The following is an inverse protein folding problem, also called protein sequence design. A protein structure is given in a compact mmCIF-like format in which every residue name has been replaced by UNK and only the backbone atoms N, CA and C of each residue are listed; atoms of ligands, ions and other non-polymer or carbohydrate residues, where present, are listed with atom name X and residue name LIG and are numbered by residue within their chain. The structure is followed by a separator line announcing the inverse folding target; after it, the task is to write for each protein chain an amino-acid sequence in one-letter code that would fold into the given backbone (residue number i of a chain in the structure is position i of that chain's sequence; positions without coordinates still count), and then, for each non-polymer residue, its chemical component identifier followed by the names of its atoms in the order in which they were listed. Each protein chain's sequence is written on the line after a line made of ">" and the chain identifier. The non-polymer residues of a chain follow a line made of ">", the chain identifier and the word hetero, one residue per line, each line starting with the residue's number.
data_IF_665069867856
#
_entry.id   IF_665069867856
#
_cell.length_a   1.000
_cell.length_b   1.000
_cell.length_c   1.000
_cell.angle_alpha   90.00
_cell.angle_beta   90.00
_cell.angle_gamma   90.00
#
_symmetry.space_group_name_H-M   'P 1'
#
loop_
_entity.id
_entity.type
_entity.pdbx_description
1 polymer ?
#
# COMPACT_ATOMS: atom_id res chain seq x y z
N UNK A 1 -5.59 15.29 -14.36
CA UNK A 1 -5.17 16.41 -14.68
C UNK A 1 -6.14 17.65 -14.24
N UNK A 2 -5.84 18.36 -13.31
CA UNK A 2 -6.55 19.46 -12.28
C UNK A 2 -6.38 20.94 -12.98
N UNK A 3 -5.83 21.00 -13.98
CA UNK A 3 -5.92 21.96 -14.44
C UNK A 3 -6.60 22.64 -15.28
N UNK A 4 -7.51 24.14 -15.41
CA UNK A 4 -8.24 24.77 -16.26
C UNK A 4 -7.80 25.51 -17.39
N UNK A 5 -7.87 25.25 -18.58
CA UNK A 5 -7.71 26.18 -19.57
C UNK A 5 -8.60 27.14 -19.71
N UNK A 6 -8.03 29.02 -20.01
CA UNK A 6 -9.58 29.47 -19.74
C UNK A 6 -8.89 30.43 -20.98
N UNK A 7 -9.83 30.95 -21.90
CA UNK A 7 -9.46 31.95 -23.26
C UNK A 7 -10.49 33.55 -22.65
N UNK A 8 -9.12 34.60 -22.47
CA UNK A 8 -9.97 35.65 -22.04
C UNK A 8 -9.71 36.74 -23.21
N UNK A 9 -11.44 37.32 -23.74
CA UNK A 9 -11.06 38.03 -24.50
C UNK A 9 -10.42 39.43 -24.00
N UNK A 10 -9.96 40.12 -24.65
CA UNK A 10 -9.19 41.33 -24.13
C UNK A 10 -9.80 42.53 -24.16
N UNK A 11 -10.89 42.81 -25.23
CA UNK A 11 -11.68 44.09 -25.49
C UNK A 11 -12.88 43.57 -24.50
N UNK A 12 -13.59 42.79 -23.95
CA UNK A 12 -14.45 42.86 -23.42
C UNK A 12 -14.48 42.28 -21.63
N UNK A 13 -13.04 41.76 -21.85
CA UNK A 13 -13.13 41.08 -20.42
C UNK A 13 -13.15 39.90 -19.72
N UNK A 14 -13.72 39.33 -21.07
CA UNK A 14 -15.38 38.06 -20.46
C UNK A 14 -14.18 36.86 -20.50
N UNK A 15 -13.95 36.27 -20.18
CA UNK A 15 -13.19 34.82 -19.74
C UNK A 15 -13.87 33.78 -20.22
N UNK A 16 -14.13 32.19 -21.17
CA UNK A 16 -14.52 31.50 -21.01
C UNK A 16 -13.79 30.36 -21.09
N UNK A 17 -13.96 28.95 -20.44
CA UNK A 17 -12.99 27.56 -20.88
C UNK A 17 -12.78 27.52 -22.14
N UNK A 18 -11.64 27.15 -22.94
CA UNK A 18 -11.19 26.75 -23.92
C UNK A 18 -10.74 25.37 -24.23
N UNK A 19 -12.26 25.21 -24.72
CA UNK A 19 -12.40 23.71 -24.82
C UNK A 19 -10.94 23.18 -25.93
N UNK A 20 -10.28 22.04 -25.84
CA UNK A 20 -9.47 21.83 -27.05
C UNK A 20 -9.64 20.39 -27.41
N UNK A 21 -10.51 19.99 -28.73
CA UNK A 21 -11.36 19.44 -29.30
C UNK A 21 -10.13 18.39 -29.58
N UNK A 22 -10.55 16.84 -29.28
CA UNK A 22 -9.91 15.41 -29.05
C UNK A 22 -8.82 15.01 -28.10
N UNK A 23 -8.92 15.90 -27.09
CA UNK A 23 -8.21 15.68 -26.01
C UNK A 23 -8.87 15.00 -25.69
N UNK A 24 -9.13 13.59 -25.76
CA UNK A 24 -9.61 12.41 -24.57
C UNK A 24 -8.67 12.36 -23.44
N UNK A 25 -9.24 11.89 -22.25
CA UNK A 25 -8.40 10.91 -21.27
C UNK A 25 -7.24 10.10 -21.79
N UNK A 26 -5.96 10.08 -21.34
CA UNK A 26 -4.82 9.11 -21.79
C UNK A 26 -5.59 7.89 -21.02
N UNK A 27 -5.51 6.80 -21.91
CA UNK A 27 -6.07 5.44 -20.87
C UNK A 27 -5.02 5.38 -19.61
N UNK A 28 -5.71 4.97 -18.71
CA UNK A 28 -4.92 4.44 -17.81
C UNK A 28 -3.61 3.76 -17.70
N UNK A 29 -2.94 3.57 -17.82
CA UNK A 29 -1.64 2.92 -17.96
C UNK A 29 -1.35 2.36 -16.26
N UNK A 30 -1.72 0.81 -17.10
CA UNK A 30 -1.32 0.08 -15.69
C UNK A 30 -0.08 0.07 -15.92
N UNK A 31 0.16 0.43 -14.42
CA UNK A 31 1.83 0.45 -13.70
C UNK A 31 2.14 -1.06 -13.95
N UNK A 32 3.22 -0.73 -14.94
CA UNK A 32 4.03 -1.79 -15.39
C UNK A 32 5.16 -1.61 -14.09
N UNK A 33 5.29 -2.20 -12.75
CA UNK A 33 6.24 -2.75 -11.74
C UNK A 33 7.22 -3.25 -12.27
N UNK A 34 8.03 -2.52 -12.16
CA UNK A 34 9.84 -2.93 -12.18
C UNK A 34 9.69 -3.19 -10.99
N UNK A 35 10.14 -4.86 -10.60
CA UNK A 35 10.92 -4.79 -9.18
C UNK A 35 11.51 -3.62 -8.14
N UNK A 36 11.30 -3.07 -7.27
CA UNK A 36 11.51 -1.87 -6.56
C UNK A 36 12.80 -2.83 -5.99
N UNK A 37 13.65 -2.57 -6.68
CA UNK A 37 15.49 -2.94 -6.31
C UNK A 37 16.37 -2.28 -5.38
N UNK A 38 15.50 -1.20 -4.59
CA UNK A 38 15.71 -0.15 -3.86
C UNK A 38 14.95 0.02 -2.29
N UNK A 39 14.18 -0.86 -2.15
CA UNK A 39 13.14 -1.08 -1.52
C UNK A 39 13.61 -1.99 -0.35
N UNK A 40 13.96 -1.43 0.87
CA UNK A 40 14.63 -2.17 2.17
C UNK A 40 13.54 -3.48 2.34
N UNK A 41 14.08 -4.58 2.53
CA UNK A 41 13.32 -6.09 2.65
C UNK A 41 13.86 -6.74 4.13
N UNK A 42 12.77 -6.51 5.25
CA UNK A 42 12.73 -7.34 5.89
C UNK A 42 12.56 -8.81 6.07
N UNK A 43 13.36 -9.72 6.26
CA UNK A 43 13.01 -11.34 6.25
C UNK A 43 12.35 -11.80 7.69
N UNK A 44 11.11 -12.09 7.69
CA UNK A 44 10.96 -12.75 8.93
C UNK A 44 10.77 -14.14 8.75
N UNK A 45 10.45 -14.29 10.34
CA UNK A 45 10.54 -16.20 10.61
C UNK A 45 9.03 -16.50 10.06
N UNK A 46 8.98 -17.76 9.67
CA UNK A 46 7.76 -18.77 9.60
C UNK A 46 6.67 -18.30 10.31
N UNK A 47 5.67 -18.22 10.06
CA UNK A 47 4.50 -17.64 10.56
C UNK A 47 2.99 -18.72 10.05
N UNK A 48 2.73 -19.37 11.30
CA UNK A 48 1.39 -20.42 11.18
C UNK A 48 0.37 -19.67 11.51
N UNK A 49 -0.55 -19.51 10.82
CA UNK A 49 -1.71 -18.42 11.04
C UNK A 49 -3.15 -19.38 10.74
N UNK A 50 -4.08 -19.26 11.72
CA UNK A 50 -5.34 -19.96 11.71
C UNK A 50 -6.43 -19.20 10.68
N UNK A 51 -6.69 -19.77 9.52
CA UNK A 51 -7.71 -18.65 8.93
C UNK A 51 -8.48 -19.46 7.97
N UNK A 52 -9.74 -19.09 7.89
CA UNK A 52 -10.22 -20.17 6.98
C UNK A 52 -10.90 -19.44 5.74
N UNK A 53 -10.38 -17.86 5.56
CA UNK A 53 -11.35 -17.03 4.14
C UNK A 53 -9.99 -16.01 4.23
N UNK A 54 -9.15 -15.49 4.83
CA UNK A 54 -8.41 -14.40 4.90
C UNK A 54 -7.30 -14.64 5.90
N UNK A 55 -6.10 -13.80 5.66
CA UNK A 55 -5.17 -13.15 6.70
C UNK A 55 -5.29 -11.89 6.99
N UNK A 56 -4.97 -11.93 7.95
CA UNK A 56 -5.62 -10.30 8.98
C UNK A 56 -3.87 -10.01 9.09
N UNK A 57 -3.87 -8.77 9.00
CA UNK A 57 -2.38 -7.72 9.31
C UNK A 57 -2.48 -6.43 9.87
N UNK A 58 -1.76 -6.94 11.37
CA UNK A 58 -1.81 -5.95 11.87
C UNK A 58 -0.37 -5.37 12.14
N UNK A 59 -0.34 -3.53 11.59
CA UNK A 59 0.74 -3.09 11.36
C UNK A 59 1.02 -1.95 12.68
N UNK A 60 2.15 -2.25 12.79
CA UNK A 60 2.90 -1.02 14.25
C UNK A 60 4.04 -0.47 13.61
N UNK A 61 3.75 1.03 13.76
CA UNK A 61 4.94 1.56 13.46
C UNK A 61 5.31 2.59 14.46
N UNK A 62 6.97 1.73 14.78
CA UNK A 62 7.88 2.71 15.36
C UNK A 62 7.93 3.76 14.57
N UNK A 63 7.44 5.28 14.54
CA UNK A 63 7.93 6.03 14.03
C UNK A 63 9.04 7.11 15.12
N UNK A 64 9.70 8.01 14.63
CA UNK A 64 10.54 8.85 15.56
C UNK A 64 9.88 9.73 16.67
N UNK A 65 10.39 10.32 17.68
CA UNK A 65 9.36 11.19 18.73
C UNK A 65 8.82 12.63 17.30
N UNK A 66 7.78 12.72 17.99
CA UNK A 66 7.13 13.95 17.35
C UNK A 66 6.74 13.69 15.84
N UNK A 67 6.43 12.47 15.37
CA UNK A 67 6.10 12.28 14.20
C UNK A 67 4.75 11.22 14.21
N UNK A 68 3.73 11.21 13.02
CA UNK A 68 2.15 10.67 13.18
C UNK A 68 2.97 10.08 11.73
N UNK A 69 2.03 9.19 11.54
CA UNK A 69 1.08 8.77 10.15
C UNK A 69 0.41 10.21 9.34
N UNK A 70 0.77 9.93 8.21
CA UNK A 70 0.04 11.47 7.53
C UNK A 70 -1.09 11.51 7.11
N UNK A 71 -2.34 11.81 7.19
CA UNK A 71 -3.61 11.28 6.95
C UNK A 71 -3.91 11.70 5.73
N UNK A 72 -3.40 12.55 5.02
CA UNK A 72 -3.41 12.68 3.62
C UNK A 72 -2.91 11.99 2.64
N UNK A 73 -1.89 10.96 3.09
CA UNK A 73 -1.41 10.03 2.15
C UNK A 73 -1.75 8.61 3.12
N UNK A 74 -2.45 8.10 2.77
CA UNK A 74 -2.81 6.87 3.09
C UNK A 74 -2.01 5.83 2.97
N UNK A 75 -2.04 4.69 4.02
CA UNK A 75 -1.11 3.45 3.92
C UNK A 75 -1.45 2.38 3.04
N UNK A 76 -1.02 2.31 2.13
CA UNK A 76 -1.23 1.10 0.68
C UNK A 76 -0.07 0.17 0.65
N UNK A 77 -0.39 -1.00 0.68
CA UNK A 77 -0.05 -1.97 0.60
C UNK A 77 0.19 -2.68 -1.33
N UNK A 78 0.96 -3.63 -1.18
CA UNK A 78 0.95 -4.72 -2.36
C UNK A 78 1.69 -5.80 -2.07
N UNK A 79 1.19 -7.29 -2.38
CA UNK A 79 1.01 -8.16 -2.07
C UNK A 79 1.91 -8.83 -3.59
N UNK A 80 2.90 -9.63 -3.27
CA UNK A 80 3.72 -10.97 -4.03
C UNK A 80 3.86 -12.07 -3.12
N UNK A 81 4.01 -12.63 -4.11
CA UNK A 81 4.38 -13.95 -3.81
C UNK A 81 5.74 -14.35 -4.56
N UNK A 82 6.18 -15.19 -3.22
CA UNK A 82 7.90 -15.89 -3.92
C UNK A 82 7.34 -17.22 -4.33
N UNK A 83 8.30 -17.87 -5.61
CA UNK A 83 7.74 -18.88 -6.34
C UNK A 83 6.16 -19.43 -6.58
N UNK A 84 5.93 -20.43 -7.11
CA UNK A 84 4.60 -20.93 -7.00
C UNK A 84 3.94 -21.25 -6.09
N UNK A 85 2.41 -20.62 -5.87
CA UNK A 85 1.98 -21.01 -4.66
C UNK A 85 0.08 -21.01 -5.16
N UNK A 86 -0.64 -21.68 -4.23
CA UNK A 86 -2.31 -21.75 -4.94
C UNK A 86 -2.86 -20.90 -3.62
N UNK A 87 -2.10 -20.53 -2.22
CA UNK A 87 -2.84 -20.17 -1.28
C UNK A 87 -3.63 -18.75 -1.32
N UNK A 88 -3.02 -18.06 -2.44
CA UNK A 88 -3.26 -16.63 -2.53
C UNK A 88 -4.08 -16.29 -3.79
N UNK A 89 -5.46 -16.05 -3.65
CA UNK A 89 -5.87 -15.44 -4.93
C UNK A 89 -5.08 -14.63 -6.67
N UNK A 90 -4.76 -14.99 -7.22
CA UNK A 90 -4.41 -14.19 -8.18
C UNK A 90 -4.74 -12.63 -8.61
N UNK A 91 -5.82 -12.35 -8.43
CA UNK A 91 -6.51 -11.01 -8.60
C UNK A 91 -5.82 -10.15 -7.45
N UNK A 92 -5.12 -10.67 -5.97
CA UNK A 92 -4.67 -9.83 -4.84
C UNK A 92 -3.68 -9.70 -5.32
N UNK A 93 -2.87 -10.42 -6.39
CA UNK A 93 -1.25 -10.15 -7.03
C UNK A 93 -0.40 -8.84 -7.50
N UNK A 94 0.27 -8.54 -7.15
CA UNK A 94 0.74 -7.06 -7.36
C UNK A 94 0.15 -5.93 -7.64
N UNK A 95 -1.22 -5.52 -6.77
CA UNK A 95 -1.85 -4.84 -7.18
C UNK A 95 -1.79 -4.05 -5.71
N UNK A 96 -1.98 -2.52 -6.20
CA UNK A 96 -1.77 -2.25 -4.95
C UNK A 96 -3.14 -1.04 -3.95
N UNK A 97 -3.16 -1.71 -3.09
CA UNK A 97 -4.31 -1.37 -2.23
C UNK A 97 -4.51 -0.57 -1.17
N UNK A 98 -5.27 0.03 -0.44
CA UNK A 98 -5.49 1.08 0.57
C UNK A 98 -5.75 0.16 1.57
N UNK A 99 -5.11 0.55 2.71
CA UNK A 99 -4.88 -0.89 3.97
C UNK A 99 -5.97 0.82 4.80
N UNK A 100 -6.61 0.28 5.90
CA UNK A 100 -7.21 0.71 7.05
C UNK A 100 -6.13 1.45 7.91
N UNK A 101 -6.34 2.66 8.15
CA UNK A 101 -5.50 3.39 9.19
C UNK A 101 -6.35 4.19 10.58
N UNK A 102 -6.29 4.11 11.88
CA UNK A 102 -7.12 4.79 12.30
C UNK A 102 -5.83 6.15 13.05
N UNK A 103 -4.83 6.34 12.25
CA UNK A 103 -3.75 7.01 12.56
C UNK A 103 -2.17 6.67 13.13
N UNK A 104 -2.46 5.83 14.16
CA UNK A 104 -1.39 4.96 15.13
C UNK A 104 -0.83 3.66 14.35
N UNK A 105 -2.06 2.63 13.83
CA UNK A 105 -2.32 1.12 13.30
C UNK A 105 -2.56 1.51 12.04
N UNK A 106 -2.35 0.26 11.43
CA UNK A 106 -3.03 0.08 9.95
C UNK A 106 -3.36 -1.17 10.15
N UNK A 107 -4.36 -1.65 9.60
CA UNK A 107 -4.65 -2.89 9.44
C UNK A 107 -5.46 -3.10 7.69
N UNK A 108 -5.04 -4.72 7.31
CA UNK A 108 -5.31 -5.26 5.82
C UNK A 108 -5.75 -6.30 6.53
N UNK A 109 -6.63 -7.12 5.28
CA UNK A 109 -6.97 -8.50 5.32
C UNK A 109 -6.85 -8.94 4.13
N UNK A 110 -5.55 -10.08 3.74
CA UNK A 110 -5.16 -10.67 2.24
C UNK A 110 -6.77 -11.80 2.03
N UNK A 111 -7.36 -11.82 1.06
CA UNK A 111 -8.15 -13.21 0.93
C UNK A 111 -7.53 -14.34 0.51
N UNK A 112 -7.53 -15.25 0.97
CA UNK A 112 -6.97 -16.70 0.62
C UNK A 112 -7.83 -17.72 -0.63
N UNK A 113 -7.33 -18.16 -1.47
CA UNK A 113 -7.65 -19.13 -2.71
C UNK A 113 -8.09 -20.09 -1.80
N UNK A 114 -7.25 -20.42 -0.93
CA UNK A 114 -7.56 -22.16 -0.25
C UNK A 114 -7.29 -22.10 1.15
N UNK A 115 -7.52 -23.06 2.01
CA UNK A 115 -8.22 -22.53 3.94
C UNK A 115 -6.95 -23.06 4.12
N UNK A 116 -5.98 -24.28 3.51
CA UNK A 116 -4.67 -24.69 3.61
C UNK A 116 -3.78 -24.67 2.43
N UNK A 117 -2.13 -24.68 3.76
CA UNK A 117 -1.49 -24.48 1.97
C UNK A 117 0.16 -23.20 3.13
N UNK A 118 0.93 -23.12 2.20
CA UNK A 118 2.10 -22.41 2.19
C UNK A 118 2.43 -21.80 1.04
N UNK A 119 3.10 -20.22 1.60
CA UNK A 119 3.31 -19.74 0.02
C UNK A 119 4.30 -18.15 1.24
N UNK A 120 5.50 -17.84 0.13
CA UNK A 120 6.28 -16.90 0.97
C UNK A 120 5.72 -15.37 0.33
N UNK A 121 4.99 -14.51 1.28
CA UNK A 121 4.26 -13.79 1.06
C UNK A 121 5.60 -12.27 0.92
N UNK A 122 5.51 -11.70 -0.37
CA UNK A 122 6.07 -10.28 -0.22
C UNK A 122 5.45 -9.19 -0.01
N UNK A 123 5.01 -8.98 1.47
CA UNK A 123 4.17 -7.76 1.32
C UNK A 123 5.02 -6.05 1.22
N UNK A 124 4.34 -5.23 0.33
CA UNK A 124 5.44 -3.94 0.11
C UNK A 124 4.02 -2.99 0.76
N UNK A 125 4.84 -2.13 2.10
CA UNK A 125 3.94 -1.31 2.58
C UNK A 125 4.87 0.10 2.01
N UNK A 126 4.17 1.24 2.20
CA UNK A 126 4.49 2.37 1.57
C UNK A 126 3.66 3.39 2.26
N UNK A 127 4.40 4.19 3.09
CA UNK A 127 3.56 5.43 4.09
C UNK A 127 4.15 6.79 4.42
N UNK A 128 3.51 7.33 4.71
CA UNK A 128 3.96 8.77 4.54
C UNK A 128 4.04 8.94 6.02
N UNK A 129 4.50 9.62 6.79
CA UNK A 129 4.90 10.25 8.00
C UNK A 129 5.57 11.63 7.72
N UNK A 130 4.78 12.29 9.26
CA UNK A 130 5.05 14.23 9.45
C UNK A 130 5.31 14.60 10.43
N UNK A 131 6.08 15.19 10.80
CA UNK A 131 6.43 15.95 12.11
C UNK A 131 5.43 17.42 12.46
N UNK A 132 4.88 17.37 13.15
CA UNK A 132 4.22 18.50 13.26
C UNK A 132 4.77 20.07 13.93
N UNK A 133 3.80 21.12 12.91
CA UNK A 133 4.97 22.92 13.52
C UNK A 133 4.92 22.88 12.20
N UNK A 134 5.65 24.82 12.51
CA UNK A 134 6.22 25.48 11.10
C UNK A 134 6.99 24.84 10.87
N UNK A 135 6.78 24.49 9.43
CA UNK A 135 7.94 23.69 8.92
C UNK A 135 8.17 22.53 8.78
N UNK A 136 6.86 21.65 9.30
CA UNK A 136 6.57 20.29 9.51
C UNK A 136 7.10 19.55 8.04
N UNK A 137 7.86 18.51 8.09
CA UNK A 137 8.62 17.71 7.27
C UNK A 137 7.66 16.39 7.06
N UNK A 138 7.33 16.48 5.98
CA UNK A 138 6.34 14.36 5.40
C UNK A 138 7.69 13.91 4.73
N UNK A 139 7.79 12.88 4.95
CA UNK A 139 8.29 11.64 4.67
C UNK A 139 7.53 10.91 4.33
N UNK A 140 7.92 10.15 2.80
CA UNK A 140 7.22 8.79 2.43
C UNK A 140 8.45 7.54 2.27
N UNK A 141 8.12 6.65 2.65
CA UNK A 141 9.46 5.47 3.17
C UNK A 141 8.33 4.30 2.62
N UNK A 142 8.91 3.25 2.09
CA UNK A 142 8.70 1.89 1.98
C UNK A 142 9.45 0.73 2.64
N UNK A 143 9.32 -0.43 2.51
CA UNK A 143 9.40 -1.79 3.36
C UNK A 143 8.66 -3.04 2.60
N UNK A 144 9.47 -3.65 2.37
CA UNK A 144 9.19 -5.13 1.74
C UNK A 144 9.11 -6.01 3.10
N UNK A 145 8.51 -7.06 3.69
CA UNK A 145 8.31 -7.92 4.00
C UNK A 145 8.65 -9.19 3.22
N UNK A 146 9.63 -10.17 3.71
CA UNK A 146 9.57 -11.80 3.15
C UNK A 146 9.12 -12.00 4.50
N UNK A 147 8.15 -12.79 3.76
CA UNK A 147 7.10 -13.52 5.24
C UNK A 147 6.49 -14.79 4.60
N UNK A 148 7.73 -16.18 4.83
CA UNK A 148 6.93 -17.19 4.70
C UNK A 148 5.52 -17.55 5.98
N UNK A 149 4.76 -17.65 5.18
CA UNK A 149 3.27 -18.40 5.88
C UNK A 149 3.15 -19.34 5.84
N UNK A 150 1.85 -20.08 6.59
CA UNK A 150 1.68 -21.53 6.32
C UNK A 150 0.19 -21.44 7.16
N UNK A 151 -0.94 -21.26 6.21
CA UNK A 151 -2.34 -21.92 7.12
C UNK A 151 -2.69 -22.80 7.43
N UNK A 152 -2.82 -23.05 9.28
CA UNK A 152 -2.88 -24.22 9.70
C UNK A 152 -4.52 -24.44 10.52
N UNK A 153 -5.36 -25.37 10.64
CA UNK A 153 -6.78 -24.92 11.01
C UNK A 153 -6.64 -24.73 12.86
N UNK A 154 -5.30 -25.26 13.14
CA UNK A 154 -4.99 -25.30 14.43
C UNK A 154 -4.08 -23.99 14.78
N UNK A 155 -3.30 -23.17 14.20
CA UNK A 155 -2.78 -22.21 14.71
C UNK A 155 -3.53 -21.80 15.54
N UNK A 156 -2.42 -20.82 16.94
CA UNK A 156 -2.65 -20.38 18.01
C UNK A 156 -3.09 -18.50 17.36
N UNK A 157 -1.93 -17.65 16.21
CA UNK A 157 -2.28 -16.82 15.71
C UNK A 157 -3.19 -16.64 14.83
N UNK A 158 -3.93 -15.64 14.57
CA UNK A 158 -5.02 -15.52 14.21
C UNK A 158 -4.49 -13.94 13.34
N UNK A 159 -3.53 -13.46 13.23
CA UNK A 159 -3.34 -12.47 12.67
C UNK A 159 -1.87 -11.97 12.26
N UNK A 160 -1.09 -11.60 11.86
CA UNK A 160 0.67 -11.37 11.54
C UNK A 160 0.86 -9.83 12.00
N UNK A 161 1.58 -9.81 12.86
CA UNK A 161 1.74 -8.87 13.15
C UNK A 161 3.27 -8.34 12.17
N UNK A 162 3.05 -7.04 12.13
CA UNK A 162 4.31 -6.23 11.00
C UNK A 162 4.48 -5.11 11.53
N UNK A 163 6.26 -5.26 11.92
CA UNK A 163 7.19 -4.06 12.43
C UNK A 163 7.52 -3.20 11.49
N UNK A 164 7.22 -1.94 11.42
CA UNK A 164 7.88 -0.88 10.34
C UNK A 164 8.88 0.28 11.34
N UNK A 165 9.50 0.32 11.30
CA UNK A 165 10.35 1.30 11.58
C UNK A 165 11.32 2.20 10.43
N UNK A 166 11.27 3.45 10.08
CA UNK A 166 11.63 4.36 9.12
C UNK A 166 13.21 3.69 8.75
N UNK A 167 13.60 4.63 7.34
CA UNK A 167 15.10 4.43 7.29
C UNK A 167 15.88 5.80 8.06
#
# INVERSE_FOLDING_TARGET
>A
NNQRIVAVDLASKKAREFPIEGLAAPQPVVEQHTADSKVRTVELAAQQVASSSGIDFDVEFALPEGYKLNPLLPVTYRLGVEGEQSLIASDQLNTKTDATTDGESTKFRILVANKTGRATLLVTLTYGYCRDGKGGLCKIDSVKFKLPIELAAKAEAKSVMLKVSPK
#
